data_IF_039794074451
#
_entry.id   IF_039794074451
#
_cell.length_a   1.000
_cell.length_b   1.000
_cell.length_c   1.000
_cell.angle_alpha   90.00
_cell.angle_beta   90.00
_cell.angle_gamma   90.00
#
_symmetry.space_group_name_H-M   'P 1'
#
loop_
_entity.id
_entity.type
_entity.pdbx_description
1 polymer ?
#
# COMPACT_ATOMS: atom_id res chain seq x y z
N UNK A 1 61.52 -13.19 -53.83
CA UNK A 1 61.76 -11.89 -53.85
C UNK A 1 60.12 -11.13 -53.65
N UNK A 2 59.87 -10.85 -52.69
CA UNK A 2 58.66 -9.99 -51.93
C UNK A 2 57.48 -10.83 -52.49
N UNK A 3 56.11 -11.18 -52.06
CA UNK A 3 55.22 -10.95 -50.57
C UNK A 3 54.69 -9.52 -51.40
N UNK A 4 53.00 -10.27 -51.40
CA UNK A 4 52.36 -9.56 -50.77
C UNK A 4 51.24 -10.53 -51.01
N UNK A 5 50.24 -9.93 -49.95
CA UNK A 5 48.97 -11.03 -49.04
C UNK A 5 47.47 -9.85 -49.29
N UNK A 6 46.21 -10.46 -49.09
CA UNK A 6 45.42 -9.96 -48.36
C UNK A 6 43.86 -10.91 -48.52
N UNK A 7 43.81 -11.97 -47.88
CA UNK A 7 42.86 -11.94 -46.89
C UNK A 7 41.36 -12.47 -47.30
N UNK A 8 41.18 -13.65 -47.26
CA UNK A 8 39.82 -14.05 -46.88
C UNK A 8 39.67 -14.78 -45.18
N UNK A 9 38.67 -14.36 -45.08
CA UNK A 9 37.99 -15.13 -43.67
C UNK A 9 36.71 -14.26 -43.67
N UNK A 10 35.25 -15.03 -43.89
CA UNK A 10 34.11 -14.93 -43.46
C UNK A 10 33.88 -15.33 -42.24
N UNK A 11 33.59 -14.75 -41.23
CA UNK A 11 33.27 -15.46 -39.97
C UNK A 11 31.76 -15.47 -39.90
N UNK A 12 31.69 -17.15 -39.85
CA UNK A 12 30.51 -17.87 -39.18
C UNK A 12 29.91 -17.50 -37.91
N UNK A 13 29.32 -17.04 -37.37
CA UNK A 13 28.44 -16.66 -36.35
C UNK A 13 28.18 -17.94 -35.42
N UNK A 14 28.71 -18.13 -34.10
CA UNK A 14 27.95 -19.15 -33.61
C UNK A 14 26.57 -18.86 -33.01
N UNK A 15 25.70 -19.57 -32.84
CA UNK A 15 24.64 -18.96 -32.42
C UNK A 15 24.50 -20.24 -30.86
N UNK A 16 24.73 -19.79 -29.39
CA UNK A 16 24.33 -19.82 -28.46
C UNK A 16 23.22 -19.27 -27.93
N UNK A 17 21.70 -19.59 -27.30
CA UNK A 17 20.68 -18.95 -26.96
C UNK A 17 20.05 -20.35 -26.10
N UNK A 18 20.29 -19.79 -24.79
CA UNK A 18 20.26 -20.39 -23.50
C UNK A 18 18.55 -20.34 -23.17
N UNK A 19 17.99 -20.87 -22.81
CA UNK A 19 16.36 -20.90 -22.58
C UNK A 19 16.74 -20.11 -21.11
N UNK A 20 15.94 -19.12 -21.22
CA UNK A 20 15.68 -17.79 -20.62
C UNK A 20 14.16 -18.41 -19.88
N UNK A 21 13.58 -19.07 -18.97
CA UNK A 21 12.44 -19.18 -18.04
C UNK A 21 11.98 -17.56 -18.34
N UNK A 22 10.85 -17.10 -19.69
CA UNK A 22 10.25 -16.15 -19.44
C UNK A 22 9.14 -16.58 -17.88
N UNK A 23 9.34 -16.11 -16.65
CA UNK A 23 8.60 -15.74 -15.94
C UNK A 23 7.51 -14.40 -16.82
N UNK A 24 6.53 -14.45 -16.98
CA UNK A 24 5.60 -13.60 -18.00
C UNK A 24 5.00 -12.31 -16.81
N UNK A 25 6.35 -11.61 -16.22
CA UNK A 25 5.58 -11.02 -15.13
C UNK A 25 4.73 -9.95 -16.69
N UNK A 26 3.08 -9.89 -15.57
CA UNK A 26 1.99 -8.82 -16.53
C UNK A 26 2.66 -7.44 -16.60
N UNK A 27 2.97 -7.16 -18.25
CA UNK A 27 3.27 -5.56 -18.28
C UNK A 27 1.91 -4.69 -18.09
N UNK A 28 0.92 -4.95 -17.69
CA UNK A 28 -0.20 -4.42 -17.87
C UNK A 28 -0.73 -3.45 -16.27
N UNK A 29 0.34 -3.80 -15.35
CA UNK A 29 -0.26 -3.49 -14.08
C UNK A 29 0.41 -2.37 -13.18
N UNK A 30 1.93 -1.91 -13.82
CA UNK A 30 2.57 -1.22 -12.92
C UNK A 30 1.74 0.27 -12.93
N UNK A 31 1.39 0.67 -11.93
CA UNK A 31 0.53 1.73 -12.02
C UNK A 31 1.56 2.52 -10.84
N UNK A 32 1.29 3.74 -11.49
CA UNK A 32 2.70 4.77 -10.47
C UNK A 32 2.23 4.95 -8.68
N UNK A 33 3.09 4.08 -8.02
CA UNK A 33 2.65 3.93 -6.36
C UNK A 33 2.44 5.43 -6.02
N UNK A 34 3.59 6.59 -6.49
CA UNK A 34 3.24 7.64 -5.99
C UNK A 34 1.45 8.30 -6.11
N UNK A 35 1.01 7.84 -6.76
CA UNK A 35 -0.17 8.38 -7.32
C UNK A 35 -1.36 7.69 -5.60
N UNK A 36 -0.88 6.55 -5.33
CA UNK A 36 -1.68 6.02 -4.63
C UNK A 36 -1.41 7.20 -2.79
N UNK A 37 -0.11 7.31 -2.79
CA UNK A 37 0.35 8.23 -1.57
C UNK A 37 0.23 9.62 -1.56
N UNK A 38 0.36 10.29 -2.71
CA UNK A 38 -0.12 11.48 -3.19
C UNK A 38 -2.13 12.13 -2.34
N UNK A 39 -2.56 10.86 -2.75
CA UNK A 39 -4.07 10.76 -2.24
C UNK A 39 -4.31 10.53 -0.87
N UNK A 40 -3.11 9.80 0.04
CA UNK A 40 -2.99 9.53 1.38
C UNK A 40 -2.76 10.76 2.33
N UNK A 41 -1.97 11.15 1.58
CA UNK A 41 -1.28 12.87 2.04
C UNK A 41 -2.50 13.61 2.05
N UNK A 42 -2.81 13.68 0.63
CA UNK A 42 -4.28 14.77 0.97
C UNK A 42 -5.18 14.94 1.29
N UNK A 43 -5.30 13.06 2.28
CA UNK A 43 -7.02 12.96 2.95
C UNK A 43 -6.45 13.20 4.45
N UNK A 44 -4.82 12.65 4.80
CA UNK A 44 -4.35 13.56 6.28
C UNK A 44 -4.24 14.90 6.26
N UNK A 45 -4.23 15.62 5.12
CA UNK A 45 -4.16 17.41 5.43
C UNK A 45 -5.07 17.88 5.41
N UNK A 46 -6.60 17.39 5.10
CA UNK A 46 -8.09 17.56 5.04
C UNK A 46 -8.65 17.69 6.93
N UNK A 47 -7.24 17.24 7.59
CA UNK A 47 -7.65 17.28 9.05
C UNK A 47 -9.20 16.75 9.30
N UNK A 48 -9.07 15.69 9.16
CA UNK A 48 -10.73 14.77 9.85
C UNK A 48 -10.48 14.46 10.47
N UNK A 49 -10.52 15.14 12.02
CA UNK A 49 -10.10 15.03 12.84
C UNK A 49 -9.86 13.12 13.34
N UNK A 50 -8.70 12.42 13.68
CA UNK A 50 -8.74 11.60 13.90
C UNK A 50 -8.34 11.80 15.57
N UNK A 51 -9.06 10.95 16.58
CA UNK A 51 -8.84 11.70 17.73
C UNK A 51 -7.66 10.67 18.46
N UNK A 52 -6.67 11.12 18.64
CA UNK A 52 -5.40 10.79 19.29
C UNK A 52 -4.80 9.48 17.75
N UNK A 53 -3.63 9.51 18.13
CA UNK A 53 -2.43 9.01 16.87
C UNK A 53 -1.09 8.52 17.99
N UNK A 54 -0.52 7.39 17.49
CA UNK A 54 0.47 7.49 18.00
C UNK A 54 2.15 8.86 17.43
N UNK A 55 2.82 8.89 18.24
CA UNK A 55 3.45 10.06 18.30
C UNK A 55 4.65 9.30 17.31
N UNK A 56 4.78 8.07 17.42
CA UNK A 56 6.34 7.34 16.48
C UNK A 56 5.24 6.21 16.01
N UNK A 57 6.73 5.86 15.09
CA UNK A 57 6.11 4.19 14.70
C UNK A 57 6.90 3.43 15.80
N UNK A 58 7.17 3.15 16.68
CA UNK A 58 7.61 2.46 17.59
C UNK A 58 6.22 2.51 18.90
N UNK A 59 6.08 3.29 19.45
CA UNK A 59 4.61 3.68 19.64
C UNK A 59 3.56 2.35 19.02
N UNK A 60 3.02 3.08 17.56
CA UNK A 60 2.25 2.72 17.33
C UNK A 60 2.27 0.82 16.74
N UNK A 61 3.68 0.49 16.82
CA UNK A 61 3.48 -0.97 16.85
C UNK A 61 3.96 -1.58 18.00
N UNK A 62 4.33 -1.26 19.39
CA UNK A 62 4.03 -1.55 20.42
C UNK A 62 2.67 -1.48 21.60
N UNK A 63 2.16 -0.57 21.28
CA UNK A 63 0.46 -0.51 21.86
C UNK A 63 -0.44 -1.34 21.35
N UNK A 64 -0.77 -2.35 22.03
CA UNK A 64 -2.07 -3.03 21.50
C UNK A 64 -3.15 -2.57 21.13
N UNK A 65 -3.58 -0.74 21.56
CA UNK A 65 -4.11 0.09 22.03
C UNK A 65 -4.33 0.32 20.04
N UNK A 66 -3.07 -0.05 19.46
CA UNK A 66 -2.49 1.27 17.98
C UNK A 66 -3.09 0.18 17.22
N UNK A 67 -2.19 -1.09 17.11
CA UNK A 67 -1.89 -2.37 16.00
C UNK A 67 -2.31 -3.46 16.59
N UNK A 68 -2.96 -3.72 15.44
CA UNK A 68 -3.97 -4.98 16.04
C UNK A 68 -2.55 -6.45 15.05
N UNK A 69 -2.52 -5.71 14.62
CA UNK A 69 -1.66 -6.67 13.40
C UNK A 69 -0.48 -5.90 12.44
N UNK A 70 0.99 -6.52 12.75
CA UNK A 70 1.66 -5.72 11.70
C UNK A 70 2.52 -7.01 10.97
N UNK A 71 2.38 -6.39 9.57
CA UNK A 71 3.26 -7.46 8.75
C UNK A 71 4.12 -7.04 7.67
N UNK A 72 4.90 -7.97 6.87
CA UNK A 72 5.27 -7.38 5.40
C UNK A 72 5.05 -8.82 4.30
N UNK A 73 4.67 -8.30 3.48
CA UNK A 73 4.89 -9.77 2.85
C UNK A 73 4.32 -8.80 0.96
N UNK A 74 3.88 -9.53 0.13
CA UNK A 74 3.52 -9.12 -1.58
C UNK A 74 1.70 -8.60 -1.78
N UNK A 75 1.56 -7.84 -2.39
CA UNK A 75 0.35 -7.33 -2.81
C UNK A 75 -0.24 -8.33 -3.89
N UNK A 76 -1.06 -9.06 -3.59
CA UNK A 76 -1.49 -10.28 -4.42
C UNK A 76 -2.81 -9.94 -4.91
N UNK A 77 -3.48 -9.28 -4.54
CA UNK A 77 -5.00 -8.85 -5.03
C UNK A 77 -5.63 -7.64 -4.91
N UNK A 78 -5.73 -6.75 -5.42
CA UNK A 78 -6.70 -5.22 -5.51
C UNK A 78 -7.79 -5.18 -5.91
N UNK A 79 -8.99 -5.65 -5.32
CA UNK A 79 -9.88 -5.66 -6.08
C UNK A 79 -10.77 -4.28 -5.44
N UNK A 80 -11.99 -4.03 -6.64
CA UNK A 80 -12.61 -3.29 -6.07
C UNK A 80 -13.93 -3.45 -5.28
N UNK A 81 -14.33 -2.86 -4.11
CA UNK A 81 -15.56 -3.97 -3.15
C UNK A 81 -16.85 -2.28 -3.63
N UNK A 82 -16.84 -1.52 -3.73
CA UNK A 82 -17.95 -0.90 -3.51
C UNK A 82 -17.85 0.96 -3.38
N UNK A 83 -18.57 1.80 -3.92
CA UNK A 83 -18.68 3.00 -3.39
C UNK A 83 -19.59 3.96 -2.66
N UNK A 84 -19.01 4.55 -1.97
CA UNK A 84 -20.18 5.64 -1.11
C UNK A 84 -20.74 6.69 -1.66
N UNK A 85 -22.20 7.06 -1.88
CA UNK A 85 -22.79 8.52 -2.21
C UNK A 85 -23.63 8.96 -1.22
N UNK A 86 -23.20 10.38 -0.72
CA UNK A 86 -23.62 11.08 0.21
C UNK A 86 -24.66 12.04 -0.47
N UNK A 87 -26.30 11.23 -0.95
CA UNK A 87 -27.25 12.47 -1.48
C UNK A 87 -27.37 13.61 -0.45
N UNK A 88 -26.84 14.02 0.78
CA UNK A 88 -27.42 14.96 1.19
C UNK A 88 -26.40 15.62 2.10
N UNK A 89 -24.71 15.35 1.51
CA UNK A 89 -23.97 15.89 1.66
C UNK A 89 -23.78 17.43 1.59
N UNK A 90 -24.30 18.63 2.40
CA UNK A 90 -24.24 19.85 2.13
C UNK A 90 -22.50 19.87 2.60
N UNK A 91 -21.81 20.61 1.89
CA UNK A 91 -20.39 21.10 2.22
C UNK A 91 -20.49 22.20 3.38
N UNK A 92 -21.67 22.52 3.97
CA UNK A 92 -21.56 23.37 5.22
C UNK A 92 -21.75 22.54 6.48
N UNK A 93 -22.57 21.36 6.65
CA UNK A 93 -22.23 21.13 7.97
C UNK A 93 -21.55 19.58 8.05
N UNK A 94 -20.67 18.94 9.01
CA UNK A 94 -20.21 17.99 9.16
C UNK A 94 -20.59 17.41 10.22
N UNK A 95 -20.85 16.22 9.78
CA UNK A 95 -21.38 14.76 11.27
C UNK A 95 -22.92 13.92 10.49
N UNK A 96 -23.70 14.37 9.77
CA UNK A 96 -25.03 14.06 9.89
C UNK A 96 -25.04 13.17 8.27
N UNK A 97 -23.82 12.69 7.71
CA UNK A 97 -23.76 12.31 6.54
C UNK A 97 -24.08 11.00 6.11
N UNK A 98 -23.97 10.22 7.40
CA UNK A 98 -24.21 8.66 7.22
C UNK A 98 -25.29 8.38 7.44
N UNK A 99 -26.36 9.02 7.92
CA UNK A 99 -27.76 8.41 8.17
C UNK A 99 -28.20 8.90 6.91
N UNK A 100 -27.99 9.09 5.73
CA UNK A 100 -28.38 9.34 4.40
C UNK A 100 -27.34 8.87 3.30
N UNK A 101 -26.29 7.60 3.76
CA UNK A 101 -25.56 7.05 3.11
C UNK A 101 -25.65 6.33 2.24
N UNK A 102 -25.75 6.34 0.71
CA UNK A 102 -25.95 5.15 -0.48
C UNK A 102 -24.80 4.36 -0.54
N UNK A 103 -25.33 3.01 -0.49
CA UNK A 103 -24.27 2.15 -1.58
C UNK A 103 -24.01 2.05 -3.04
N UNK A 104 -23.46 2.35 -3.25
CA UNK A 104 -23.55 2.40 -5.13
C UNK A 104 -22.37 1.87 -5.92
N UNK A 105 -22.42 1.46 -6.92
CA UNK A 105 -21.20 1.02 -8.07
C UNK A 105 -20.11 1.27 -7.60
N UNK A 106 -18.59 0.94 -7.78
CA UNK A 106 -17.36 1.09 -7.36
C UNK A 106 -17.21 2.33 -8.55
N UNK A 107 -17.54 2.41 -10.05
CA UNK A 107 -17.35 3.30 -10.89
C UNK A 107 -18.66 4.52 -11.24
N UNK A 108 -19.29 4.44 -10.03
CA UNK A 108 -20.45 5.50 -10.02
C UNK A 108 -19.88 6.71 -10.05
N UNK A 109 -20.04 7.35 -10.91
CA UNK A 109 -19.80 8.98 -10.98
C UNK A 109 -20.33 9.95 -9.78
N UNK A 110 -21.41 9.22 -9.36
CA UNK A 110 -21.67 10.45 -7.87
C UNK A 110 -21.26 9.79 -6.59
N UNK A 111 -20.02 9.01 -7.06
CA UNK A 111 -19.56 8.84 -5.55
C UNK A 111 -18.74 9.49 -4.89
N UNK A 112 -18.45 9.49 -3.85
CA UNK A 112 -18.15 10.74 -2.74
C UNK A 112 -16.79 9.76 -2.36
N UNK A 113 -16.91 8.50 -1.93
CA UNK A 113 -15.95 7.53 -1.93
C UNK A 113 -16.16 6.30 -2.27
N UNK A 114 -15.07 5.77 -2.38
CA UNK A 114 -14.63 4.16 -2.82
C UNK A 114 -13.68 3.82 -1.99
N UNK A 115 -14.36 2.20 -1.97
CA UNK A 115 -13.88 1.42 -0.82
C UNK A 115 -13.43 0.25 -1.78
N UNK A 116 -12.18 -0.36 -1.75
CA UNK A 116 -11.64 -1.52 -2.20
C UNK A 116 -11.02 -2.46 -1.32
N UNK A 117 -10.90 -3.63 -1.37
CA UNK A 117 -10.01 -4.28 -0.77
C UNK A 117 -8.76 -5.07 -1.21
N UNK A 118 -7.54 -5.06 -0.59
CA UNK A 118 -6.22 -5.33 -1.16
C UNK A 118 -5.35 -6.63 -0.41
N UNK A 119 -5.30 -7.83 -0.91
CA UNK A 119 -4.95 -9.05 0.00
C UNK A 119 -3.53 -8.81 -0.22
N UNK A 120 -2.52 -8.89 0.84
CA UNK A 120 -1.55 -8.93 1.21
C UNK A 120 -1.16 -10.54 1.18
N UNK A 121 0.06 -11.41 0.40
CA UNK A 121 -0.02 -12.53 1.00
C UNK A 121 1.37 -12.30 2.25
N UNK A 122 1.34 -12.54 3.31
CA UNK A 122 2.84 -12.47 3.84
C UNK A 122 3.97 -13.07 4.28
N UNK A 123 4.95 -12.99 3.93
CA UNK A 123 6.11 -13.26 4.41
C UNK A 123 6.25 -13.78 5.82
N UNK A 124 6.30 -12.37 6.66
CA UNK A 124 5.97 -12.24 8.05
C UNK A 124 4.62 -11.38 8.57
N UNK A 125 4.24 -11.99 9.55
CA UNK A 125 3.47 -11.17 10.57
C UNK A 125 3.78 -11.61 12.00
N UNK A 126 2.79 -10.17 13.08
CA UNK A 126 2.61 -10.72 13.98
C UNK A 126 1.81 -11.98 14.20
N UNK A 127 0.61 -11.90 13.74
CA UNK A 127 -0.59 -12.55 13.48
C UNK A 127 -0.09 -13.90 12.60
N UNK A 128 0.69 -14.86 11.67
CA UNK A 128 0.93 -15.99 11.04
C UNK A 128 0.64 -15.60 9.69
N UNK A 129 0.83 -16.39 9.24
CA UNK A 129 1.36 -16.47 7.79
C UNK A 129 -0.03 -16.99 7.07
N UNK A 130 -0.80 -16.20 6.89
CA UNK A 130 -2.08 -16.73 6.24
C UNK A 130 -2.26 -15.08 5.45
N UNK A 131 -2.73 -15.44 4.35
CA UNK A 131 -3.30 -14.25 3.34
C UNK A 131 -3.92 -12.70 4.34
N UNK A 132 -3.41 -12.03 4.46
CA UNK A 132 -4.49 -10.67 5.09
C UNK A 132 -4.73 -9.95 3.92
N UNK A 133 -6.78 -9.60 4.31
CA UNK A 133 -7.31 -8.38 3.52
C UNK A 133 -7.32 -7.39 4.32
N UNK A 134 -7.21 -6.30 3.57
CA UNK A 134 -7.17 -4.77 4.17
C UNK A 134 -8.43 -4.10 3.43
N UNK A 135 -9.07 -2.92 4.40
CA UNK A 135 -10.07 -2.32 3.26
C UNK A 135 -9.11 -1.07 3.30
N UNK A 136 -9.16 -0.10 1.87
CA UNK A 136 -9.09 0.89 1.84
C UNK A 136 -10.21 1.83 1.28
N UNK A 137 -9.91 3.22 1.81
CA UNK A 137 -10.88 4.46 1.10
C UNK A 137 -9.96 4.77 0.52
N UNK A 138 -10.73 5.21 -0.83
CA UNK A 138 -10.27 6.64 -1.53
C UNK A 138 -11.31 7.50 -1.83
N UNK A 139 -10.99 8.68 -2.03
CA UNK A 139 -11.63 9.80 -2.41
C UNK A 139 -12.47 9.73 -3.65
N UNK A 140 -13.66 10.19 -3.71
CA UNK A 140 -14.52 10.19 -5.05
C UNK A 140 -14.48 10.63 -5.98
N UNK A 141 -13.38 12.19 -5.89
CA UNK A 141 -12.86 12.41 -7.29
C UNK A 141 -11.61 11.86 -7.76
N UNK A 142 -11.00 10.55 -6.85
CA UNK A 142 -9.98 9.97 -7.49
C UNK A 142 -10.35 9.24 -8.83
N UNK A 143 -9.27 8.89 -9.74
CA UNK A 143 -9.50 8.28 -10.78
C UNK A 143 -9.40 7.33 -10.25
N UNK A 144 -10.53 5.99 -10.29
CA UNK A 144 -10.62 4.67 -9.94
C UNK A 144 -9.68 3.49 -10.73
N UNK A 145 -9.59 3.82 -11.67
CA UNK A 145 -8.50 2.55 -12.39
C UNK A 145 -7.06 3.40 -12.14
N UNK A 146 -6.73 4.30 -11.94
CA UNK A 146 -5.00 4.41 -12.02
C UNK A 146 -5.40 4.66 -10.55
N UNK A 147 -5.99 4.49 -9.04
CA UNK A 147 -5.96 4.20 -8.01
C UNK A 147 -5.48 2.58 -7.29
N UNK A 148 -6.45 1.49 -8.33
CA UNK A 148 -6.46 0.32 -8.37
C UNK A 148 -5.10 0.12 -9.21
N UNK A 149 -4.57 0.25 -10.07
CA UNK A 149 -2.90 0.44 -10.73
C UNK A 149 -2.03 0.62 -9.57
N UNK A 150 -2.23 1.87 -9.30
CA UNK A 150 -0.87 2.20 -7.87
C UNK A 150 -0.95 1.33 -7.25
N UNK A 151 -1.68 0.82 -6.60
CA UNK A 151 -1.76 -0.26 -5.23
C UNK A 151 -1.14 -1.36 -5.94
N UNK A 152 -1.80 -1.87 -7.12
CA UNK A 152 -0.98 -3.31 -8.18
C UNK A 152 0.77 -3.07 -7.95
N UNK A 153 1.17 -1.55 -8.43
CA UNK A 153 2.26 -1.24 -8.68
C UNK A 153 3.00 -1.21 -7.14
N UNK A 154 2.75 -1.27 -5.64
CA UNK A 154 3.41 -1.55 -4.47
C UNK A 154 4.43 -2.76 -4.71
N UNK A 155 4.10 -3.91 -5.12
CA UNK A 155 4.51 -5.03 -5.10
C UNK A 155 4.72 -5.45 -3.58
N UNK A 156 6.55 -5.04 -3.17
CA UNK A 156 6.56 -5.30 -1.75
C UNK A 156 6.71 -4.22 -0.77
N UNK A 157 5.49 -4.65 0.72
CA UNK A 157 4.79 -4.06 1.65
C UNK A 157 5.20 -4.46 2.70
N UNK A 158 5.20 -3.50 3.61
CA UNK A 158 5.23 -3.47 5.06
C UNK A 158 3.34 -2.30 5.50
N UNK A 159 2.76 -3.64 6.53
CA UNK A 159 1.60 -2.58 6.63
C UNK A 159 1.64 -2.59 8.13
N UNK A 160 0.99 -1.61 8.71
CA UNK A 160 0.88 -1.52 10.54
C UNK A 160 -0.85 -1.34 10.47
N UNK A 161 -1.41 -2.36 10.73
CA UNK A 161 -3.19 -2.60 10.72
C UNK A 161 -3.78 -2.53 12.35
N UNK A 162 -4.54 -1.48 12.36
CA UNK A 162 -5.87 -2.04 13.09
C UNK A 162 -7.21 -2.58 12.40
N UNK A 163 -7.68 -2.89 13.67
CA UNK A 163 -9.56 -4.00 13.05
C UNK A 163 -10.48 -2.38 13.64
N UNK A 164 -11.29 -2.68 12.68
CA UNK A 164 -12.23 -1.17 13.00
C UNK A 164 -13.40 -2.26 13.73
N UNK A 165 -13.73 -0.92 15.30
CA UNK A 165 -14.33 -1.52 15.91
C UNK A 165 -16.29 -1.56 16.03
N UNK A 166 -16.99 -0.79 15.03
CA UNK A 166 -18.03 -0.02 14.45
C UNK A 166 -18.46 0.38 13.11
N UNK A 167 -19.34 0.16 12.74
CA UNK A 167 -19.63 0.71 11.61
C UNK A 167 -20.21 -0.83 10.78
N UNK A 168 -20.44 -0.37 9.23
CA UNK A 168 -20.61 -1.27 8.27
C UNK A 168 -19.08 -2.18 7.97
N UNK A 169 -17.83 -1.66 8.18
CA UNK A 169 -16.50 -2.47 7.90
C UNK A 169 -16.36 -2.63 9.33
N UNK A 170 -17.07 -3.04 10.99
CA UNK A 170 -16.28 -3.73 11.86
C UNK A 170 -15.72 -4.99 11.74
N UNK A 171 -14.42 -5.22 11.93
CA UNK A 171 -13.75 -6.19 11.91
C UNK A 171 -12.91 -6.42 11.12
N UNK A 172 -12.78 -5.38 9.94
CA UNK A 172 -12.43 -5.48 9.06
C UNK A 172 -10.65 -4.34 9.01
N UNK A 173 -9.55 -5.18 8.89
CA UNK A 173 -8.30 -4.55 8.90
C UNK A 173 -8.23 -3.54 8.04
N UNK A 174 -7.60 -2.43 8.45
CA UNK A 174 -7.02 -0.80 7.88
C UNK A 174 -5.81 -0.34 7.89
N UNK A 175 -4.84 -0.19 7.66
CA UNK A 175 -3.92 0.44 7.63
C UNK A 175 -4.12 2.12 8.48
N UNK A 176 -3.40 2.22 9.47
CA UNK A 176 -3.53 3.18 10.57
C UNK A 176 -3.05 4.06 10.08
N UNK A 177 -3.57 5.70 10.57
CA UNK A 177 -3.29 7.03 10.02
C UNK A 177 -4.05 7.34 8.42
N UNK A 178 -5.19 6.42 8.71
CA UNK A 178 -5.53 6.57 7.40
C UNK A 178 -4.95 5.85 5.71
N UNK A 179 -4.54 4.76 5.96
CA UNK A 179 -3.36 4.58 5.06
C UNK A 179 -2.09 4.97 4.83
N UNK A 180 -1.87 5.53 5.52
CA UNK A 180 -0.33 6.14 5.52
C UNK A 180 0.82 5.31 6.68
N UNK A 181 0.03 4.24 7.35
CA UNK A 181 0.91 3.28 8.11
C UNK A 181 1.08 1.45 6.99
N UNK A 182 0.66 2.30 5.28
CA UNK A 182 1.40 0.88 4.07
C UNK A 182 2.39 1.80 3.25
N UNK A 183 2.85 0.84 3.73
CA UNK A 183 4.88 1.04 3.55
C UNK A 183 5.24 0.41 2.36
N UNK A 184 6.18 1.06 1.33
CA UNK A 184 6.66 0.22 -0.01
C UNK A 184 8.45 -0.41 1.13
N UNK A 185 8.41 -1.27 0.39
CA UNK A 185 9.80 -1.94 0.35
C UNK A 185 10.59 -1.96 -0.11
N UNK A 186 12.31 -1.16 0.31
CA UNK A 186 12.74 -0.60 -1.66
C UNK A 186 13.85 -2.04 -1.73
N UNK A 187 14.33 -2.40 -2.59
CA UNK A 187 14.97 -3.18 -2.92
C UNK A 187 16.64 -3.77 -1.55
N UNK A 188 16.66 -2.73 -0.92
CA UNK A 188 17.85 -2.64 0.12
C UNK A 188 17.24 -2.96 1.64
N UNK A 189 15.78 -3.60 1.47
CA UNK A 189 15.24 -3.45 2.50
C UNK A 189 14.68 -2.49 3.57
N UNK A 190 14.68 -1.16 3.02
CA UNK A 190 14.44 0.15 3.30
C UNK A 190 13.01 0.40 3.67
N UNK A 191 12.41 0.69 4.57
CA UNK A 191 10.78 1.06 4.59
C UNK A 191 10.38 2.50 4.56
N UNK A 192 9.73 2.56 3.68
CA UNK A 192 8.77 3.73 2.94
C UNK A 192 7.54 4.02 3.29
N UNK A 193 7.12 4.74 3.90
CA UNK A 193 5.96 5.27 4.13
C UNK A 193 5.67 6.26 3.65
N UNK A 194 5.37 6.82 2.14
CA UNK A 194 5.33 7.80 1.81
C UNK A 194 4.18 8.18 1.87
N UNK A 195 3.08 8.20 2.05
CA UNK A 195 1.73 8.54 2.84
C UNK A 195 1.41 9.42 4.01
N UNK A 196 2.22 9.25 4.82
CA UNK A 196 3.29 10.37 5.81
C UNK A 196 3.84 11.58 5.32
N UNK A 197 4.19 11.99 4.10
CA UNK A 197 4.67 12.75 3.66
C UNK A 197 6.14 13.23 4.24
N UNK A 198 6.05 14.83 4.61
CA UNK A 198 7.25 15.11 5.09
C UNK A 198 6.86 14.73 6.70
N UNK A 199 6.57 14.39 7.18
CA UNK A 199 6.76 13.53 8.78
C UNK A 199 7.22 12.50 8.66
N UNK A 200 7.38 11.71 7.28
CA UNK A 200 8.00 10.04 7.69
C UNK A 200 8.78 9.63 8.59
N UNK A 201 10.16 10.98 8.41
CA UNK A 201 11.71 11.04 8.78
C UNK A 201 11.85 11.01 10.38
N UNK A 202 10.71 11.79 10.88
CA UNK A 202 9.93 11.82 12.51
C UNK A 202 9.52 11.26 12.88
N UNK A 203 7.95 10.60 11.98
CA UNK A 203 7.71 9.09 12.49
C UNK A 203 8.10 7.83 12.97
N UNK A 204 8.80 7.89 11.88
CA UNK A 204 9.91 6.43 11.41
C UNK A 204 11.04 6.34 12.48
N UNK A 205 11.38 7.30 13.59
CA UNK A 205 12.55 7.82 13.89
C UNK A 205 13.50 6.38 14.78
N UNK A 206 14.44 5.67 13.59
CA UNK A 206 15.41 4.81 14.13
C UNK A 206 14.92 3.70 13.53
N UNK A 207 13.75 3.03 12.81
CA UNK A 207 13.31 1.91 12.11
C UNK A 207 13.53 2.03 10.61
N UNK A 208 14.27 2.23 10.08
CA UNK A 208 14.27 2.44 9.07
C UNK A 208 14.31 1.41 7.76
N UNK A 209 14.44 0.20 8.82
CA UNK A 209 14.40 -1.21 7.69
C UNK A 209 13.20 -2.14 8.39
N UNK A 210 12.99 -3.01 7.45
CA UNK A 210 12.08 -4.18 8.01
C UNK A 210 13.09 -4.70 9.00
N UNK A 211 14.06 -5.06 9.55
CA UNK A 211 14.74 -5.66 10.36
C UNK A 211 14.78 -5.32 11.58
N UNK A 212 14.36 -3.97 11.88
CA UNK A 212 14.44 -2.93 12.63
C UNK A 212 13.27 -2.94 13.05
N UNK A 213 11.78 -2.72 12.12
CA UNK A 213 10.63 -2.90 12.47
C UNK A 213 10.33 -4.29 13.43
N UNK A 214 10.75 -5.42 12.70
CA UNK A 214 10.66 -6.49 13.09
C UNK A 214 10.87 -6.38 14.84
N UNK A 215 12.41 -6.36 15.01
CA UNK A 215 13.10 -6.14 16.20
C UNK A 215 12.08 -5.21 17.53
N UNK A 216 12.07 -4.37 16.78
CA UNK A 216 11.19 -3.46 17.63
C UNK A 216 9.49 -4.07 18.26
N UNK A 217 8.86 -4.89 17.02
CA UNK A 217 7.40 -5.60 17.43
C UNK A 217 7.64 -6.84 18.49
N UNK A 218 9.59 -7.35 18.30
CA UNK A 218 9.56 -8.12 19.23
C UNK A 218 9.84 -7.97 20.63
N UNK A 219 10.26 -6.62 20.40
CA UNK A 219 10.83 -6.47 21.74
C UNK A 219 9.58 -5.47 22.83
N UNK A 220 8.52 -5.41 21.82
CA UNK A 220 6.97 -4.67 22.54
C UNK A 220 5.90 -5.78 23.30
N UNK A 221 6.31 -7.23 22.68
CA UNK A 221 5.92 -8.19 22.87
C UNK A 221 6.31 -9.17 24.35
N UNK A 222 7.63 -8.84 24.67
CA UNK A 222 8.01 -9.33 25.32
C UNK A 222 7.77 -8.91 26.92
N UNK A 223 7.15 -9.72 27.87
CA UNK A 223 6.36 -9.21 29.07
C UNK A 223 7.63 -9.01 30.33
#
# INVERSE_FOLDING_TARGET
>A
MKISRCFAGGVALLAFLTLTGCSASNPEAEGDPAFFFDRVAQLRASHVAIQGEPDDLAEAVADDVWADLVLEGTVVSVEPKHAVHYPDADPGHPGDEEAGAQVVDFDDPRAHERVLDVTIDPEWSTGGGQDVTLTLGASGDADPEQFLASLRGLNHVVAVLGQRTGGRSAGEYYPLLNGALLGRVDSQGRLHFDGLGEQEKEFVDGVDTVGELKETVEASTQP
#
